data_IF_338696182471
#
_entry.id   IF_338696182471
#
_cell.length_a   1.000
_cell.length_b   1.000
_cell.length_c   1.000
_cell.angle_alpha   90.00
_cell.angle_beta   90.00
_cell.angle_gamma   90.00
#
_symmetry.space_group_name_H-M   'P 1'
#
loop_
_entity.id
_entity.type
_entity.pdbx_description
1 polymer ?
#
# COMPACT_ATOMS: atom_id res chain seq x y z
N UNK A 1 -2.41 -34.41 5.30
CA UNK A 1 -3.31 -34.03 4.22
C UNK A 1 -2.51 -33.27 3.35
N UNK A 2 -2.64 -34.04 1.80
CA UNK A 2 -2.18 -33.02 0.77
C UNK A 2 -3.48 -32.02 0.93
N UNK A 3 -3.75 -30.70 0.99
CA UNK A 3 -4.96 -29.79 0.67
C UNK A 3 -5.06 -30.04 -0.92
N UNK A 4 -5.69 -30.62 -1.31
CA UNK A 4 -6.37 -30.35 -2.79
C UNK A 4 -5.84 -28.82 -3.67
N UNK A 5 -5.87 -29.18 -4.29
CA UNK A 5 -5.16 -27.65 -5.30
C UNK A 5 -6.64 -27.59 -6.28
N UNK A 6 -6.91 -26.41 -6.27
CA UNK A 6 -8.06 -26.02 -7.26
C UNK A 6 -7.40 -25.87 -8.57
N UNK A 7 -8.22 -26.49 -9.46
CA UNK A 7 -7.81 -25.94 -11.18
C UNK A 7 -9.10 -24.79 -11.68
N UNK A 8 -8.44 -23.67 -11.87
CA UNK A 8 -9.39 -22.61 -12.91
C UNK A 8 -8.45 -21.90 -13.94
N UNK A 9 -9.00 -21.40 -14.99
CA UNK A 9 -8.77 -20.65 -15.71
C UNK A 9 -8.13 -19.04 -15.81
N UNK A 10 -7.09 -19.13 -15.42
CA UNK A 10 -6.42 -17.04 -15.59
C UNK A 10 -6.68 -17.10 -17.00
N UNK A 11 -6.68 -15.84 -17.69
CA UNK A 11 -6.66 -15.26 -18.90
C UNK A 11 -6.58 -16.03 -20.07
N UNK A 12 -7.67 -17.14 -19.72
CA UNK A 12 -7.95 -18.22 -20.92
C UNK A 12 -6.65 -19.28 -20.69
N UNK A 13 -5.56 -19.75 -19.54
CA UNK A 13 -4.93 -20.22 -19.58
C UNK A 13 -5.23 -21.19 -17.32
N UNK A 14 -5.25 -22.76 -18.03
CA UNK A 14 -5.45 -23.56 -17.04
C UNK A 14 -3.85 -23.47 -15.77
N UNK A 15 -4.37 -22.97 -14.89
CA UNK A 15 -3.22 -22.82 -13.86
C UNK A 15 -4.19 -23.65 -12.45
N UNK A 16 -2.94 -23.52 -11.64
CA UNK A 16 -3.76 -24.32 -10.40
C UNK A 16 -3.32 -23.33 -8.71
N UNK A 17 -4.09 -23.26 -8.04
CA UNK A 17 -4.28 -22.55 -7.04
C UNK A 17 -3.85 -23.50 -5.98
N UNK A 18 -2.76 -23.04 -4.85
CA UNK A 18 -2.68 -23.80 -3.68
C UNK A 18 -4.23 -23.40 -2.87
N UNK A 19 -4.03 -24.50 -2.04
CA UNK A 19 -5.03 -24.10 -0.79
C UNK A 19 -5.17 -22.77 -0.01
N UNK A 20 -6.02 -21.97 0.17
CA UNK A 20 -6.20 -20.84 0.23
C UNK A 20 -5.70 -19.72 -0.50
N UNK A 21 -5.32 -19.97 -1.40
CA UNK A 21 -4.55 -18.32 -2.60
C UNK A 21 -5.93 -17.87 -2.86
N UNK A 22 -5.87 -16.53 -2.66
CA UNK A 22 -6.70 -15.78 -3.45
C UNK A 22 -6.28 -15.60 -4.86
N UNK A 23 -7.34 -14.87 -5.86
CA UNK A 23 -6.63 -15.13 -7.54
C UNK A 23 -5.76 -13.99 -7.73
N UNK A 24 -5.69 -13.01 -7.09
CA UNK A 24 -4.79 -12.04 -7.02
C UNK A 24 -3.26 -12.68 -6.69
N UNK A 25 -3.04 -13.55 -5.40
CA UNK A 25 -2.21 -14.62 -5.45
C UNK A 25 -1.39 -15.42 -6.26
N UNK A 26 -2.34 -16.21 -6.52
CA UNK A 26 -2.18 -16.48 -8.15
C UNK A 26 -1.50 -16.14 -9.19
N UNK A 27 -2.08 -14.80 -9.48
CA UNK A 27 -1.79 -13.82 -10.57
C UNK A 27 -0.83 -13.36 -10.62
N UNK A 28 0.25 -12.65 -9.10
CA UNK A 28 1.47 -12.24 -8.86
C UNK A 28 2.26 -13.47 -8.98
N UNK A 29 2.35 -14.42 -8.42
CA UNK A 29 2.91 -15.41 -8.53
C UNK A 29 3.57 -16.49 -10.00
N UNK A 30 2.43 -16.02 -10.85
CA UNK A 30 2.43 -16.57 -12.30
C UNK A 30 3.07 -15.08 -12.93
N UNK A 31 3.53 -14.01 -12.45
CA UNK A 31 3.83 -12.94 -13.24
C UNK A 31 2.65 -12.28 -14.16
N UNK A 32 1.32 -12.46 -13.23
CA UNK A 32 0.13 -11.52 -13.93
C UNK A 32 -0.39 -10.21 -13.22
N UNK A 33 0.32 -9.30 -13.46
CA UNK A 33 0.24 -7.79 -12.34
C UNK A 33 -1.55 -7.66 -12.09
N UNK A 34 -1.55 -7.31 -11.34
CA UNK A 34 -3.25 -6.77 -10.69
C UNK A 34 -3.05 -5.61 -10.09
N UNK A 35 -3.59 -4.21 -10.30
CA UNK A 35 -3.46 -3.40 -9.28
C UNK A 35 -3.97 -3.36 -8.26
N UNK A 36 -3.52 -3.44 -6.66
CA UNK A 36 -3.73 -3.33 -5.50
C UNK A 36 -3.42 -1.97 -4.66
N UNK A 37 -3.93 -1.42 -3.79
CA UNK A 37 -3.75 -0.65 -2.95
C UNK A 37 -3.60 -0.78 -1.40
N UNK A 38 -5.00 -1.76 -1.03
CA UNK A 38 -5.38 -2.16 0.37
C UNK A 38 -4.85 -3.26 0.73
N UNK A 39 -4.23 -3.96 -0.38
CA UNK A 39 -3.64 -5.10 0.02
C UNK A 39 -2.14 -5.49 0.27
N UNK A 40 -1.75 -6.25 1.60
CA UNK A 40 -0.33 -6.30 1.27
C UNK A 40 0.08 -7.99 1.44
N UNK A 41 0.65 -8.38 0.67
CA UNK A 41 1.47 -10.08 0.50
C UNK A 41 2.17 -10.49 1.66
N UNK A 42 2.71 -9.33 2.30
CA UNK A 42 3.52 -9.91 3.88
C UNK A 42 2.75 -10.63 5.30
N UNK A 43 3.54 -11.26 5.32
CA UNK A 43 2.99 -11.81 6.59
C UNK A 43 2.00 -10.97 7.61
N UNK A 44 1.01 -11.59 8.15
CA UNK A 44 0.50 -10.74 9.11
C UNK A 44 -0.90 -10.07 8.58
N UNK A 45 -0.83 -9.80 7.17
CA UNK A 45 -1.54 -9.14 6.68
C UNK A 45 -2.91 -9.46 6.04
N UNK A 46 -3.82 -9.35 6.46
CA UNK A 46 -5.28 -9.85 6.02
C UNK A 46 -5.64 -9.17 4.60
N UNK A 47 -6.45 -9.41 3.69
CA UNK A 47 -7.03 -8.97 2.20
C UNK A 47 -8.33 -8.17 2.81
N UNK A 48 -8.59 -6.50 3.36
CA UNK A 48 -10.49 -5.95 3.28
C UNK A 48 -10.96 -5.89 2.04
N UNK A 49 -10.05 -6.13 0.81
CA UNK A 49 -10.94 -5.90 -0.63
C UNK A 49 -11.56 -4.07 -0.38
N UNK A 50 -11.07 -2.80 0.15
CA UNK A 50 -11.69 -1.79 0.64
C UNK A 50 -11.36 -1.32 -0.66
N UNK A 51 -10.18 -0.95 -1.79
CA UNK A 51 -9.47 0.05 -2.25
C UNK A 51 -10.57 -0.13 -3.77
N UNK A 52 -10.98 -1.52 -4.13
CA UNK A 52 -10.96 -1.86 -5.64
C UNK A 52 -10.74 -1.86 -6.55
N UNK A 53 -8.78 -1.94 -6.40
CA UNK A 53 -7.97 -1.83 -7.59
C UNK A 53 -7.95 -2.88 -8.22
N UNK A 54 -7.83 -3.76 -7.31
CA UNK A 54 -8.30 -5.31 -7.98
C UNK A 54 -8.75 -6.24 -8.35
N UNK A 55 -10.11 -5.35 -8.71
CA UNK A 55 -11.15 -6.09 -9.54
C UNK A 55 -10.73 -6.59 -10.91
N UNK A 56 -11.61 -8.04 -10.89
CA UNK A 56 -11.45 -8.58 -12.38
C UNK A 56 -12.68 -9.18 -12.64
N UNK A 57 -13.30 -9.63 -13.66
CA UNK A 57 -14.36 -10.28 -14.61
C UNK A 57 -14.09 -11.83 -14.11
N UNK A 58 -14.95 -12.61 -13.64
CA UNK A 58 -15.48 -14.13 -13.60
C UNK A 58 -16.75 -13.97 -14.67
N UNK A 59 -16.27 -15.58 -15.67
CA UNK A 59 -17.44 -15.37 -16.76
C UNK A 59 -18.53 -15.96 -15.60
N UNK A 60 -19.59 -15.96 -16.18
CA UNK A 60 -20.73 -16.37 -15.36
C UNK A 60 -21.01 -15.35 -14.50
N UNK A 61 -20.27 -14.30 -13.62
CA UNK A 61 -20.90 -13.77 -12.65
C UNK A 61 -21.30 -11.95 -13.40
N UNK A 62 -22.43 -11.78 -12.38
CA UNK A 62 -23.14 -10.59 -12.93
C UNK A 62 -22.34 -9.04 -12.49
N UNK A 63 -20.94 -9.35 -11.33
CA UNK A 63 -20.58 -8.00 -11.07
C UNK A 63 -18.91 -8.70 -11.24
N UNK A 64 -18.36 -7.43 -11.02
CA UNK A 64 -16.45 -7.88 -10.75
C UNK A 64 -16.08 -8.05 -9.61
N UNK A 65 -15.34 -8.63 -9.44
CA UNK A 65 -15.35 -9.70 -8.05
C UNK A 65 -13.62 -8.73 -7.39
N UNK A 66 -13.46 -8.52 -6.24
CA UNK A 66 -12.04 -8.06 -5.77
C UNK A 66 -11.39 -9.53 -5.75
N UNK A 67 -9.87 -9.29 -6.46
CA UNK A 67 -9.12 -10.55 -6.23
C UNK A 67 -8.40 -10.90 -5.40
N UNK A 68 -7.88 -9.74 -4.62
CA UNK A 68 -6.99 -9.91 -3.38
C UNK A 68 -8.16 -10.42 -1.87
N UNK A 69 -9.62 -10.79 -1.84
CA UNK A 69 -10.10 -11.77 -1.29
C UNK A 69 -10.92 -12.80 -1.99
N UNK A 70 -11.27 -12.58 -3.33
CA UNK A 70 -11.68 -13.57 -3.80
C UNK A 70 -11.13 -14.98 -4.31
N UNK A 71 -11.35 -16.32 -3.37
CA UNK A 71 -10.46 -17.49 -3.98
C UNK A 71 -11.22 -18.18 -5.09
N UNK A 72 -9.97 -18.30 -6.11
CA UNK A 72 -10.48 -19.55 -7.04
C UNK A 72 -11.54 -20.50 -6.42
N UNK A 73 -12.66 -21.44 -7.68
CA UNK A 73 -13.30 -22.56 -7.57
C UNK A 73 -12.52 -23.15 -8.86
N UNK A 74 -13.06 -24.08 -8.93
CA UNK A 74 -12.72 -25.72 -10.00
C UNK A 74 -13.56 -24.75 -11.35
N UNK A 75 -12.81 -25.22 -12.23
CA UNK A 75 -13.31 -24.60 -13.71
C UNK A 75 -13.87 -22.59 -13.82
N UNK A 76 -13.63 -22.15 -12.59
CA UNK A 76 -13.73 -20.59 -13.01
C UNK A 76 -13.32 -20.10 -14.08
N UNK A 77 -13.27 -19.30 -14.54
CA UNK A 77 -12.81 -18.36 -15.44
C UNK A 77 -12.81 -17.36 -15.59
N UNK A 78 -11.01 -16.74 -15.46
CA UNK A 78 -10.86 -15.01 -14.41
C UNK A 78 -10.08 -14.40 -15.81
N UNK A 79 -11.04 -13.47 -15.88
CA UNK A 79 -10.44 -12.53 -17.03
C UNK A 79 -9.76 -10.87 -16.02
N UNK A 80 -8.33 -10.86 -16.21
CA UNK A 80 -7.76 -9.95 -15.35
C UNK A 80 -7.94 -8.53 -16.00
N UNK A 81 -7.85 -8.66 -17.91
CA UNK A 81 -7.91 -7.59 -18.28
C UNK A 81 -9.24 -7.18 -19.59
N UNK A 82 -10.29 -7.58 -18.97
CA UNK A 82 -11.13 -7.46 -19.92
C UNK A 82 -11.75 -5.55 -19.82
N UNK A 83 -12.63 -5.11 -20.92
CA UNK A 83 -12.91 -3.47 -20.71
C UNK A 83 -13.79 -3.64 -19.65
N UNK A 84 -14.44 -4.29 -18.87
CA UNK A 84 -15.30 -3.95 -17.51
C UNK A 84 -14.46 -4.05 -16.80
N UNK A 85 -13.27 -4.46 -16.62
CA UNK A 85 -12.45 -4.71 -15.54
C UNK A 85 -11.12 -3.67 -15.69
N UNK A 86 -11.02 -2.99 -16.98
CA UNK A 86 -9.86 -2.15 -16.99
C UNK A 86 -10.91 -0.89 -16.47
N UNK A 87 -11.77 -0.63 -17.02
CA UNK A 87 -13.14 0.68 -16.96
C UNK A 87 -13.23 0.51 -15.49
N UNK A 88 -13.60 -0.40 -14.73
CA UNK A 88 -13.65 0.01 -13.20
C UNK A 88 -12.63 0.54 -12.53
N UNK A 89 -11.58 -0.07 -12.84
CA UNK A 89 -10.29 -0.10 -12.51
C UNK A 89 -9.43 1.52 -12.38
N UNK A 90 -10.11 2.09 -13.85
CA UNK A 90 -9.63 3.36 -14.36
C UNK A 90 -10.62 4.51 -13.50
N UNK A 91 -12.19 3.99 -13.42
CA UNK A 91 -12.97 4.78 -12.19
C UNK A 91 -12.15 4.95 -11.21
N UNK A 92 -11.76 3.87 -10.60
CA UNK A 92 -11.95 3.90 -9.00
C UNK A 92 -10.37 4.83 -8.88
N UNK A 93 -9.35 4.40 -10.23
CA UNK A 93 -8.31 5.27 -9.74
C UNK A 93 -8.56 6.79 -9.80
N UNK A 94 -9.60 7.35 -10.96
CA UNK A 94 -9.89 8.79 -11.04
C UNK A 94 -10.43 9.17 -9.61
N UNK A 95 -11.24 8.24 -9.17
CA UNK A 95 -11.57 8.63 -7.61
C UNK A 95 -11.07 9.03 -7.04
N UNK A 96 -9.69 8.18 -6.48
CA UNK A 96 -8.75 8.25 -5.79
C UNK A 96 -7.76 9.28 -6.06
N UNK A 97 -7.59 9.58 -7.50
CA UNK A 97 -6.69 10.89 -7.70
C UNK A 97 -7.38 12.20 -6.83
N UNK A 98 -8.77 12.26 -7.38
CA UNK A 98 -9.56 13.40 -6.68
C UNK A 98 -9.31 13.83 -5.62
N UNK A 99 -8.56 13.17 -4.54
CA UNK A 99 -8.30 13.61 -3.49
C UNK A 99 -6.80 14.04 -3.14
N UNK A 100 -5.71 13.56 -4.04
CA UNK A 100 -4.72 13.41 -4.01
C UNK A 100 -4.05 14.94 -4.14
N UNK A 101 -2.98 15.22 -3.65
CA UNK A 101 -2.03 16.16 -4.05
C UNK A 101 -1.55 16.06 -5.20
N UNK A 102 -1.03 17.34 -6.45
CA UNK A 102 -0.97 16.65 -7.88
C UNK A 102 0.35 15.99 -7.48
N UNK A 103 1.15 15.43 -8.78
CA UNK A 103 2.13 14.50 -8.84
C UNK A 103 3.62 15.09 -8.33
N UNK A 104 3.89 16.25 -8.71
CA UNK A 104 4.91 16.82 -8.57
C UNK A 104 4.82 17.41 -7.33
N UNK A 105 4.25 17.38 -6.30
CA UNK A 105 3.75 18.25 -4.98
C UNK A 105 3.27 17.16 -4.04
N UNK A 106 3.50 15.81 -4.18
CA UNK A 106 2.67 14.92 -4.20
C UNK A 106 4.27 14.59 -2.80
N UNK A 107 3.16 13.86 -1.55
CA UNK A 107 4.23 13.62 -0.71
C UNK A 107 5.16 12.57 -0.75
N UNK A 108 4.62 11.69 -1.58
CA UNK A 108 5.66 10.27 -2.14
C UNK A 108 5.32 10.28 -3.59
N UNK A 109 5.81 11.02 -4.48
CA UNK A 109 5.43 11.08 -6.15
C UNK A 109 6.17 9.59 -6.82
N UNK A 110 6.86 8.31 -5.25
CA UNK A 110 7.30 7.01 -6.15
C UNK A 110 6.20 6.40 -5.50
N UNK A 111 4.86 6.52 -4.47
CA UNK A 111 4.34 5.94 -4.16
C UNK A 111 3.79 4.67 -4.83
N UNK A 112 3.23 3.45 -4.26
CA UNK A 112 2.53 2.71 -5.21
C UNK A 112 1.07 3.27 -5.95
N UNK A 113 0.64 4.24 -5.62
CA UNK A 113 -0.11 4.61 -6.06
C UNK A 113 0.11 5.43 -7.03
N UNK A 114 1.01 6.18 -7.21
CA UNK A 114 1.54 7.00 -8.09
C UNK A 114 1.93 5.94 -9.13
N UNK A 115 2.72 5.13 -8.90
CA UNK A 115 3.13 3.52 -10.36
C UNK A 115 1.81 3.14 -11.07
N UNK A 116 1.03 2.89 -9.99
CA UNK A 116 -0.20 2.30 -10.49
C UNK A 116 -1.55 3.57 -11.37
N UNK A 117 -1.22 4.82 -10.84
CA UNK A 117 -1.85 5.75 -11.30
C UNK A 117 -0.81 6.00 -13.21
N UNK A 118 0.45 5.49 -13.16
CA UNK A 118 1.11 5.70 -14.08
C UNK A 118 0.62 4.75 -15.26
N UNK A 119 0.49 2.90 -15.10
CA UNK A 119 0.42 2.23 -15.88
C UNK A 119 -1.57 1.90 -16.07
N UNK A 120 -2.24 2.74 -15.14
CA UNK A 120 -3.82 2.47 -15.36
C UNK A 120 -3.69 3.43 -16.41
N UNK A 121 -2.67 4.52 -16.84
CA UNK A 121 -2.85 5.67 -17.81
C UNK A 121 -3.95 7.01 -16.72
N UNK A 122 -4.50 6.99 -16.04
CA UNK A 122 -5.19 7.89 -15.84
C UNK A 122 -4.30 9.53 -15.46
N UNK A 123 -4.89 10.66 -16.02
CA UNK A 123 -4.42 11.42 -15.74
C UNK A 123 -4.60 12.46 -15.00
N UNK A 124 -6.04 12.79 -15.31
CA UNK A 124 -7.11 13.97 -14.72
C UNK A 124 -8.24 12.73 -13.76
N UNK A 125 -8.78 13.27 -12.63
CA UNK A 125 -10.26 13.24 -12.04
C UNK A 125 -11.40 14.19 -12.19
N UNK A 126 -12.09 13.65 -13.10
CA UNK A 126 -13.51 15.12 -13.21
C UNK A 126 -14.16 15.17 -11.93
N UNK A 127 -13.75 14.65 -10.40
CA UNK A 127 -14.47 14.99 -9.30
C UNK A 127 -13.85 16.04 -8.74
N UNK A 128 -14.58 16.47 -7.49
CA UNK A 128 -13.86 17.57 -7.13
C UNK A 128 -13.53 16.98 -6.04
N UNK A 129 -12.01 18.10 -5.50
CA UNK A 129 -11.06 17.49 -4.99
C UNK A 129 -11.51 18.32 -3.13
N UNK A 130 -11.42 17.01 -2.54
CA UNK A 130 -11.15 16.99 -1.16
C UNK A 130 -10.73 18.24 -0.31
N UNK A 131 -11.69 18.61 0.83
CA UNK A 131 -10.66 19.91 1.49
C UNK A 131 -9.28 19.10 1.92
N UNK A 132 -8.34 19.85 1.95
CA UNK A 132 -6.68 19.52 2.28
C UNK A 132 -6.41 19.85 3.85
N UNK A 133 -5.59 18.66 4.36
CA UNK A 133 -5.80 18.50 5.51
C UNK A 133 -4.27 19.05 6.05
N UNK A 134 -3.68 19.77 7.22
CA UNK A 134 -2.72 20.28 7.83
C UNK A 134 -2.05 19.19 8.03
N UNK A 135 -0.65 19.12 8.04
CA UNK A 135 0.40 18.18 7.86
C UNK A 135 0.63 17.93 9.29
N UNK A 136 0.48 16.55 10.00
CA UNK A 136 1.31 16.35 11.30
C UNK A 136 2.58 15.80 11.63
N UNK A 137 3.94 16.87 11.40
CA UNK A 137 4.67 16.62 11.81
C UNK A 137 5.73 16.09 13.33
N UNK A 138 4.41 16.55 14.00
CA UNK A 138 4.70 16.31 15.55
C UNK A 138 5.81 15.23 16.18
N UNK A 139 5.29 14.18 15.32
CA UNK A 139 6.46 13.01 15.72
C UNK A 139 7.56 12.99 15.18
N UNK A 140 8.86 12.44 16.17
CA UNK A 140 10.48 12.54 15.95
C UNK A 140 10.63 11.63 14.84
N UNK A 141 9.80 10.19 14.59
CA UNK A 141 10.30 9.62 13.66
C UNK A 141 9.85 9.47 12.13
N UNK A 142 8.12 9.53 12.23
CA UNK A 142 7.45 9.93 11.41
C UNK A 142 6.59 11.08 11.21
N UNK A 143 6.02 11.00 9.63
CA UNK A 143 4.92 12.47 9.38
C UNK A 143 3.74 11.55 8.96
N UNK A 144 2.93 12.46 8.86
CA UNK A 144 1.71 12.23 8.81
C UNK A 144 0.94 13.46 7.51
N UNK A 145 0.39 12.71 6.58
CA UNK A 145 -0.09 14.21 5.74
C UNK A 145 -1.37 13.27 4.71
N UNK A 146 -2.46 13.55 5.44
CA UNK A 146 -4.01 13.13 5.23
C UNK A 146 -4.44 13.35 4.04
N UNK A 147 -3.63 14.43 3.42
CA UNK A 147 -4.27 14.68 2.06
C UNK A 147 -3.75 13.65 0.92
N UNK A 148 -2.83 12.55 1.36
CA UNK A 148 -2.76 11.31 0.60
C UNK A 148 -3.09 10.28 1.15
N UNK A 149 -4.12 10.52 2.04
CA UNK A 149 -4.89 9.11 2.66
C UNK A 149 -6.31 8.98 1.68
N UNK A 150 -5.91 7.32 1.04
CA UNK A 150 -7.16 6.60 0.77
C UNK A 150 -7.85 5.76 1.50
N UNK A 151 -8.13 5.90 2.62
CA UNK A 151 -8.37 5.14 3.92
C UNK A 151 -8.40 3.39 3.34
N UNK A 152 -6.85 3.06 2.89
CA UNK A 152 -7.21 1.90 2.83
C UNK A 152 -6.96 0.79 3.68
N UNK A 153 -7.23 0.94 5.05
CA UNK A 153 -6.71 0.58 6.32
C UNK A 153 -5.36 -0.02 6.68
N UNK A 154 -4.59 -0.14 5.80
CA UNK A 154 -2.90 -1.01 5.48
C UNK A 154 -2.24 -0.43 6.90
N UNK A 155 -2.45 0.98 7.35
CA UNK A 155 -1.54 1.47 9.07
C UNK A 155 -2.67 1.02 9.66
N UNK A 156 -4.02 1.00 9.85
CA UNK A 156 -4.57 0.65 11.03
C UNK A 156 -4.14 -0.93 11.06
N UNK A 157 -4.10 -2.22 10.49
CA UNK A 157 -4.03 -3.15 10.41
C UNK A 157 -2.35 -3.16 10.88
N UNK A 158 -1.97 -2.40 10.02
CA UNK A 158 -0.21 -2.50 10.29
C UNK A 158 -0.23 -2.30 11.95
N UNK A 159 -0.70 -1.64 12.72
CA UNK A 159 -0.60 -0.96 14.23
C UNK A 159 -1.18 -2.30 14.97
N UNK A 160 -2.29 -2.19 14.39
CA UNK A 160 -3.53 -3.02 15.82
C UNK A 160 -3.02 -5.18 15.07
N UNK A 161 -2.91 -5.63 13.92
CA UNK A 161 -3.17 -6.71 14.04
C UNK A 161 -1.45 -7.16 13.49
N UNK A 162 -0.33 -6.39 13.21
CA UNK A 162 0.95 -6.78 13.01
C UNK A 162 2.05 -6.63 13.93
N UNK A 163 1.83 -5.26 14.53
CA UNK A 163 2.35 -4.91 15.26
C UNK A 163 1.90 -5.08 16.66
N UNK A 164 0.30 -5.41 17.34
CA UNK A 164 -0.13 -5.56 18.36
C UNK A 164 -0.23 -4.52 19.44
N UNK A 165 0.19 -2.97 18.93
CA UNK A 165 -0.15 -1.94 19.45
C UNK A 165 -1.36 -1.08 19.48
N UNK A 166 -2.58 -1.24 18.91
CA UNK A 166 -3.49 -0.41 18.70
C UNK A 166 -3.92 0.94 18.60
N UNK A 167 -2.82 1.78 18.29
CA UNK A 167 -2.65 3.09 18.67
C UNK A 167 -3.29 3.78 17.27
N UNK A 168 -3.52 3.37 16.27
CA UNK A 168 -4.21 3.81 14.75
C UNK A 168 -5.81 3.18 14.61
N UNK A 169 -6.59 4.13 14.31
CA UNK A 169 -8.40 3.60 14.55
C UNK A 169 -8.46 4.29 13.12
N UNK A 170 -9.62 4.22 12.53
CA UNK A 170 -10.60 5.21 11.98
C UNK A 170 -11.44 5.97 12.83
N UNK A 171 -11.46 7.12 12.44
CA UNK A 171 -12.71 7.53 13.15
C UNK A 171 -13.54 8.78 12.38
N UNK A 172 -14.76 8.97 12.57
CA UNK A 172 -15.72 9.89 11.62
C UNK A 172 -16.74 9.22 10.78
N UNK A 173 -17.13 9.43 9.84
CA UNK A 173 -17.64 8.51 8.86
C UNK A 173 -17.93 9.53 7.44
N UNK A 174 -18.38 9.10 6.33
CA UNK A 174 -18.20 9.31 4.90
C UNK A 174 -17.19 10.25 4.62
N UNK A 175 -17.23 11.58 3.97
CA UNK A 175 -16.33 12.55 3.48
C UNK A 175 -15.58 12.64 4.91
N UNK A 176 -16.05 13.06 5.57
CA UNK A 176 -14.85 13.34 6.99
C UNK A 176 -14.36 12.14 7.47
N UNK A 177 -14.18 10.64 7.02
CA UNK A 177 -13.67 9.66 7.92
C UNK A 177 -12.34 10.09 7.56
N UNK A 178 -11.43 9.69 8.62
CA UNK A 178 -10.01 9.77 8.84
C UNK A 178 -9.40 8.93 9.44
N UNK A 179 -7.84 8.32 9.21
CA UNK A 179 -7.31 7.99 10.19
C UNK A 179 -7.17 9.00 11.71
N UNK A 180 -7.24 8.47 12.66
CA UNK A 180 -6.76 8.81 13.93
C UNK A 180 -5.88 8.12 15.26
N UNK A 181 -5.23 9.04 15.77
CA UNK A 181 -4.42 8.48 16.63
C UNK A 181 -4.66 8.65 17.98
N UNK A 182 -4.79 7.43 18.65
CA UNK A 182 -5.73 7.17 20.03
C UNK A 182 -6.89 8.13 19.85
N UNK A 183 -7.07 9.22 20.63
CA UNK A 183 -8.48 9.89 20.99
C UNK A 183 -8.61 11.17 19.12
N UNK A 184 -7.82 10.93 18.51
CA UNK A 184 -7.65 12.04 17.39
C UNK A 184 -6.18 12.86 18.10
N UNK A 185 -5.30 12.68 18.77
CA UNK A 185 -3.93 13.25 19.30
C UNK A 185 -3.20 13.47 18.19
N UNK A 186 -2.60 14.69 18.20
CA UNK A 186 -1.25 14.40 17.23
C UNK A 186 -0.60 13.37 17.49
N UNK A 187 0.25 12.64 16.20
CA UNK A 187 1.10 11.98 16.63
C UNK A 187 1.94 11.37 17.38
N UNK A 188 2.75 12.93 17.36
CA UNK A 188 3.89 13.23 18.64
C UNK A 188 3.07 12.33 19.88
N UNK A 189 2.22 13.12 20.23
CA UNK A 189 1.11 13.07 21.52
C UNK A 189 0.66 11.63 22.11
N UNK A 190 0.80 10.57 21.20
CA UNK A 190 -0.16 9.36 21.01
C UNK A 190 0.96 8.82 21.99
N UNK A 191 0.45 7.46 21.97
CA UNK A 191 1.32 6.23 22.65
C UNK A 191 2.25 5.56 21.61
N UNK A 192 1.85 6.36 20.52
CA UNK A 192 3.04 5.16 19.42
C UNK A 192 4.35 5.59 19.66
N UNK A 193 4.56 3.88 19.84
CA UNK A 193 6.20 3.00 20.05
C UNK A 193 7.25 3.73 18.80
N UNK A 194 6.89 4.15 17.62
CA UNK A 194 7.87 4.24 17.17
C UNK A 194 8.61 2.87 16.08
N UNK A 195 7.01 2.01 15.92
CA UNK A 195 8.20 0.61 15.44
C UNK A 195 7.80 1.27 13.68
N UNK A 196 7.33 2.21 13.02
CA UNK A 196 7.28 2.56 11.52
C UNK A 196 6.52 1.33 10.79
N UNK A 197 5.90 0.53 11.10
CA UNK A 197 5.37 -0.58 10.62
C UNK A 197 4.13 0.21 9.53
N UNK A 198 3.29 0.75 10.01
CA UNK A 198 2.45 1.95 9.52
C UNK A 198 2.82 2.38 8.13
N UNK A 199 4.47 3.24 8.03
CA UNK A 199 5.07 3.97 7.15
C UNK A 199 5.36 2.97 5.89
N UNK A 200 5.62 1.56 6.26
CA UNK A 200 6.03 1.00 5.34
C UNK A 200 4.82 0.28 4.82
N UNK A 201 3.37 0.23 5.48
CA UNK A 201 2.54 -0.57 4.84
C UNK A 201 1.52 0.48 3.81
N UNK A 202 1.53 1.66 4.08
CA UNK A 202 1.27 2.89 3.61
C UNK A 202 1.44 2.87 2.00
N UNK A 203 0.72 3.01 1.30
CA UNK A 203 0.91 2.78 -0.29
C UNK A 203 0.92 3.99 -1.11
N UNK A 204 0.39 5.24 -0.46
CA UNK A 204 0.17 6.69 -0.95
C UNK A 204 1.46 7.77 -0.74
N UNK A 205 2.15 7.61 0.55
CA UNK A 205 2.60 8.77 1.33
C UNK A 205 2.09 9.32 2.02
N UNK A 206 0.92 9.15 2.64
CA UNK A 206 0.48 10.17 3.81
C UNK A 206 1.05 9.37 5.24
N UNK A 207 1.47 8.47 5.27
CA UNK A 207 2.93 8.10 6.69
C UNK A 207 4.13 7.86 5.51
N UNK A 208 4.98 8.75 6.30
CA UNK A 208 6.03 9.05 5.56
C UNK A 208 6.74 9.01 6.98
N UNK A 209 8.98 8.68 7.01
CA UNK A 209 9.67 8.51 7.55
C UNK A 209 9.69 10.41 7.86
N UNK A 210 9.49 10.63 9.28
CA UNK A 210 10.10 12.19 9.22
C UNK A 210 11.28 12.73 8.56
N UNK A 211 12.06 11.79 8.23
CA UNK A 211 14.18 12.49 7.98
C UNK A 211 13.75 12.80 6.20
N UNK A 212 12.79 12.08 5.73
CA UNK A 212 12.59 12.71 4.29
C UNK A 212 11.36 13.54 4.08
N UNK A 213 10.70 14.21 4.89
CA UNK A 213 9.74 15.50 4.66
C UNK A 213 10.63 16.18 5.28
N UNK A 214 9.71 17.50 4.81
CA UNK A 214 9.68 18.48 5.49
C UNK A 214 9.08 19.14 5.97
N UNK A 215 8.37 20.96 6.68
CA UNK A 215 7.58 20.97 7.70
C UNK A 215 6.37 21.12 7.29
N UNK A 216 6.19 20.84 6.11
CA UNK A 216 4.78 21.05 5.55
C UNK A 216 4.38 19.45 5.03
N UNK A 217 4.77 18.20 5.57
CA UNK A 217 4.74 16.51 5.14
C UNK A 217 5.37 16.13 3.96
N UNK A 218 5.76 17.07 3.20
CA UNK A 218 6.20 17.01 1.62
C UNK A 218 7.74 15.80 1.70
N UNK A 219 7.44 14.98 0.94
CA UNK A 219 8.58 13.76 1.04
C UNK A 219 9.93 14.67 0.41
N UNK A 220 11.05 14.71 0.31
CA UNK A 220 12.58 15.05 -0.38
C UNK A 220 13.39 13.79 -0.41
N UNK A 221 12.95 12.80 -1.75
CA UNK A 221 13.50 11.79 -1.35
C UNK A 221 14.72 11.72 -2.36
N UNK A 222 15.28 13.16 -3.10
CA UNK A 222 16.51 12.94 -4.07
C UNK A 222 17.55 12.73 -2.91
N UNK A 223 19.00 12.01 -3.14
CA UNK A 223 20.13 11.80 -2.68
C UNK A 223 21.04 11.81 -3.60
N UNK A 224 22.31 12.08 -3.38
CA UNK A 224 23.22 12.23 -3.84
C UNK A 224 24.02 10.39 -4.33
N UNK A 225 24.27 9.96 -3.62
CA UNK A 225 23.74 8.21 -3.20
C UNK A 225 23.37 7.13 -2.41
N UNK A 226 23.76 5.98 -2.93
CA UNK A 226 23.06 4.95 -2.21
C UNK A 226 24.62 4.52 -2.18
N UNK A 227 24.70 3.90 -0.80
CA UNK A 227 25.56 2.79 0.03
C UNK A 227 25.24 1.78 0.74
N UNK A 228 25.11 0.38 0.20
CA UNK A 228 24.54 -0.91 0.68
C UNK A 228 25.23 -1.18 2.03
N UNK A 229 25.06 -1.83 2.65
CA UNK A 229 25.82 -1.63 4.25
C UNK A 229 24.40 -2.91 5.08
N UNK A 230 25.56 -3.32 6.41
CA UNK A 230 24.80 -4.30 7.28
C UNK A 230 24.42 -3.54 8.60
N UNK A 231 23.18 -4.15 8.87
CA UNK A 231 22.95 -3.42 10.22
C UNK A 231 23.89 -3.96 11.42
N UNK A 232 24.15 -2.32 11.56
CA UNK A 232 24.81 -2.49 13.08
C UNK A 232 24.44 -3.04 14.83
N UNK A 233 23.13 -3.57 14.83
CA UNK A 233 22.76 -3.43 15.54
C UNK A 233 22.85 -4.45 16.92
N UNK A 234 21.44 -6.07 16.13
CA UNK A 234 21.33 -6.94 16.90
C UNK A 234 22.21 -8.17 16.24
N UNK A 235 23.29 -8.01 15.37
CA UNK A 235 24.08 -8.97 15.22
C UNK A 235 23.17 -10.09 14.23
N UNK A 236 22.23 -9.62 13.34
CA UNK A 236 21.35 -10.29 12.65
C UNK A 236 22.28 -10.71 11.52
N UNK A 237 22.65 -9.33 10.97
CA UNK A 237 23.51 -9.09 9.53
C UNK A 237 22.31 -8.42 8.43
N UNK A 238 20.99 -8.06 8.70
CA UNK A 238 20.21 -7.53 7.82
C UNK A 238 21.07 -6.49 7.35
N UNK A 239 20.59 -6.60 5.83
CA UNK A 239 21.20 -5.78 4.75
C UNK A 239 20.55 -4.36 4.66
N UNK A 240 21.22 -2.85 4.68
CA UNK A 240 20.30 -2.17 4.58
C UNK A 240 20.93 -1.35 3.40
N UNK A 241 20.54 -0.21 2.82
CA UNK A 241 20.94 0.83 2.11
C UNK A 241 20.98 2.12 3.03
N UNK A 242 21.95 2.95 2.86
CA UNK A 242 21.77 4.13 3.36
C UNK A 242 21.81 5.41 2.57
N UNK A 243 20.88 5.93 2.66
CA UNK A 243 20.91 6.94 1.20
C UNK A 243 21.21 8.55 1.89
N UNK A 244 21.94 9.10 1.35
CA UNK A 244 22.84 9.65 1.88
C UNK A 244 22.57 11.26 0.69
N UNK A 245 22.75 12.37 1.77
CA UNK A 245 22.80 13.51 0.58
C UNK A 245 23.74 14.38 1.45
N UNK A 246 24.47 15.37 0.80
CA UNK A 246 24.84 16.12 1.44
C UNK A 246 26.35 16.05 2.73
N UNK A 247 27.09 14.69 2.20
CA UNK A 247 27.46 13.96 3.20
C UNK A 247 26.77 13.56 4.45
N UNK A 248 26.01 13.26 4.72
CA UNK A 248 24.52 12.91 5.52
C UNK A 248 24.11 11.96 5.26
N UNK A 249 24.14 10.49 6.30
CA UNK A 249 22.92 9.85 6.12
C UNK A 249 21.27 9.85 6.27
N UNK A 250 20.43 10.33 5.50
CA UNK A 250 19.27 10.87 5.68
C UNK A 250 17.90 10.44 6.33
N UNK A 251 18.12 8.77 5.42
CA UNK A 251 17.30 7.84 6.06
C UNK A 251 18.29 6.38 5.11
N UNK A 252 17.53 5.46 5.95
CA UNK A 252 18.48 3.96 6.12
C UNK A 252 16.36 2.95 5.39
N UNK A 253 16.99 2.73 4.37
CA UNK A 253 16.44 1.34 3.75
C UNK A 253 16.32 -0.14 4.62
N UNK A 254 15.93 -0.98 4.31
CA UNK A 254 16.08 -2.55 4.02
C UNK A 254 16.61 -2.76 3.00
N UNK A 255 16.75 -3.95 2.48
CA UNK A 255 17.41 -4.03 1.30
C UNK A 255 17.19 -5.66 1.46
N UNK A 256 16.80 -6.68 0.43
CA UNK A 256 17.05 -8.11 0.12
C UNK A 256 18.34 -8.65 0.31
N UNK A 257 18.74 -9.37 1.54
CA UNK A 257 19.25 -10.03 1.82
C UNK A 257 18.92 -11.40 2.23
N UNK A 258 20.35 -12.31 2.49
CA UNK A 258 20.50 -13.26 3.26
C UNK A 258 19.48 -13.43 4.21
N UNK A 259 19.86 -12.06 5.41
CA UNK A 259 19.32 -12.52 6.64
C UNK A 259 17.83 -11.68 6.55
N UNK A 260 17.57 -10.88 5.38
CA UNK A 260 16.06 -10.38 5.26
C UNK A 260 15.52 -9.86 4.20
N UNK A 261 14.86 -11.41 3.73
CA UNK A 261 13.74 -11.69 2.78
C UNK A 261 12.26 -10.58 2.82
N UNK A 262 12.37 -9.90 1.49
CA UNK A 262 11.38 -8.82 1.85
C UNK A 262 11.31 -8.14 2.93
N UNK A 263 12.82 -7.46 2.67
CA UNK A 263 13.34 -5.73 3.55
C UNK A 263 13.08 -5.70 4.70
#
# INVERSE_FOLDING_TARGET
MTKEKTKFYLNEKLVEANADETIWQVANRLGTEIPHLCYSDKPGYRADGNCRACMVEIEGERVLAASCIRKPTDSMKVKTSSEKAKKSRELVFELLLADQPKKEIAHDNNSDFWKWIDKVEVKESRFPKKTSCEADVSHPSMAVNLDACIQCNLCVRACREVQVNDVIGMAYRGENSKIVFDFDDPMGDSTCVACGECVQACPTGALMPASIVDKDGVGHSKVDKKIDSVCPYCGVGCQIEYNVKDNKIKYVNGVDGPANKNR
#
